data_IF_292204228483
#
_entry.id   IF_292204228483
#
_cell.length_a   1.000
_cell.length_b   1.000
_cell.length_c   1.000
_cell.angle_alpha   90.00
_cell.angle_beta   90.00
_cell.angle_gamma   90.00
#
_symmetry.space_group_name_H-M   'P 1'
#
loop_
_entity.id
_entity.type
_entity.pdbx_description
1 polymer ?
#
# COMPACT_ATOMS: atom_id res chain seq x y z
N UNK A 1 49.79 -17.81 3.90
CA UNK A 1 48.97 -17.02 5.17
C UNK A 1 47.41 -16.65 4.36
N UNK A 2 46.65 -17.37 4.61
CA UNK A 2 45.65 -17.61 3.94
C UNK A 2 44.44 -16.39 4.50
N UNK A 3 44.23 -15.42 3.46
CA UNK A 3 43.24 -14.90 3.26
C UNK A 3 41.72 -15.50 3.55
N UNK A 4 41.74 -16.07 4.87
CA UNK A 4 40.04 -16.80 5.29
C UNK A 4 39.40 -15.22 4.34
N UNK A 5 38.91 -15.49 3.95
CA UNK A 5 37.57 -14.32 3.57
C UNK A 5 36.33 -14.55 4.51
N UNK A 6 36.88 -13.58 5.47
CA UNK A 6 35.42 -13.09 6.63
C UNK A 6 34.65 -12.64 5.61
N UNK A 7 33.43 -13.74 5.87
CA UNK A 7 32.01 -13.01 5.53
C UNK A 7 31.97 -11.85 6.27
N UNK A 8 31.80 -10.67 5.47
CA UNK A 8 31.27 -8.90 5.79
C UNK A 8 29.78 -9.28 6.33
N UNK A 9 29.31 -9.03 7.53
CA UNK A 9 27.84 -9.32 7.79
C UNK A 9 27.33 -7.70 7.30
N UNK A 10 26.34 -7.88 6.39
CA UNK A 10 25.60 -6.93 5.72
C UNK A 10 23.75 -7.63 4.97
N UNK A 11 22.95 -6.61 5.36
CA UNK A 11 21.88 -6.64 4.70
C UNK A 11 21.55 -6.30 3.43
N UNK A 12 20.63 -7.55 2.96
CA UNK A 12 20.01 -6.93 1.17
C UNK A 12 20.04 -5.79 1.11
N UNK A 13 20.04 -5.33 0.08
CA UNK A 13 19.76 -3.55 -0.87
C UNK A 13 18.27 -3.52 -0.28
N UNK A 14 17.89 -2.74 -0.05
CA UNK A 14 16.69 -2.19 0.46
C UNK A 14 16.10 -2.84 1.55
N UNK A 15 16.59 -3.66 2.43
CA UNK A 15 15.65 -3.52 3.57
C UNK A 15 17.13 -3.20 4.16
N UNK A 16 15.88 -3.06 5.93
CA UNK A 16 16.80 -2.17 7.15
C UNK A 16 16.12 -3.05 8.66
N UNK A 17 16.74 -3.08 9.76
CA UNK A 17 16.92 -3.55 10.96
C UNK A 17 16.15 -2.49 11.59
N UNK A 18 14.91 -2.45 12.37
CA UNK A 18 14.27 -1.49 13.17
C UNK A 18 14.78 -2.07 14.33
N UNK A 19 15.36 -1.49 15.68
CA UNK A 19 15.55 -1.78 17.07
C UNK A 19 15.16 -0.32 17.57
N UNK A 20 15.50 -0.66 19.01
CA UNK A 20 15.13 0.66 20.44
C UNK A 20 14.03 1.19 20.27
N UNK A 21 14.22 2.51 20.27
CA UNK A 21 13.00 3.94 20.65
C UNK A 21 12.38 3.89 18.80
N UNK A 22 12.96 3.68 17.52
CA UNK A 22 12.37 3.56 16.47
C UNK A 22 11.06 2.71 16.69
N UNK A 23 11.40 1.25 17.16
CA UNK A 23 10.75 0.25 16.69
C UNK A 23 9.60 0.37 17.84
N UNK A 24 10.09 0.98 19.43
CA UNK A 24 8.88 1.24 20.04
C UNK A 24 8.22 2.08 19.65
N UNK A 25 8.47 3.46 19.15
CA UNK A 25 7.87 4.63 18.88
C UNK A 25 6.99 3.94 17.27
N UNK A 26 7.15 2.81 16.31
CA UNK A 26 6.49 2.84 15.70
C UNK A 26 5.21 1.89 15.77
N UNK A 27 5.90 1.02 16.75
CA UNK A 27 4.34 -0.07 17.40
C UNK A 27 3.35 0.73 17.89
N UNK A 28 4.07 1.71 18.86
CA UNK A 28 2.71 2.70 19.88
C UNK A 28 1.90 3.32 18.55
N UNK A 29 2.57 3.60 17.60
CA UNK A 29 2.09 4.29 16.61
C UNK A 29 1.24 3.40 15.66
N UNK A 30 1.45 2.69 15.62
CA UNK A 30 0.54 1.67 14.84
C UNK A 30 -0.78 0.64 15.81
N UNK A 31 -0.27 0.61 16.99
CA UNK A 31 -1.45 0.25 17.81
C UNK A 31 -2.76 1.32 18.37
N UNK A 32 -1.81 2.63 18.15
CA UNK A 32 -2.89 3.59 18.30
C UNK A 32 -4.18 3.41 16.95
N UNK A 33 -3.46 3.81 16.49
CA UNK A 33 -4.32 3.35 15.05
C UNK A 33 -5.07 2.30 14.20
N UNK A 34 -4.35 1.53 14.89
CA UNK A 34 -5.61 0.13 15.23
C UNK A 34 -7.02 -0.02 16.05
N UNK A 35 -6.63 0.77 17.05
CA UNK A 35 -7.84 1.31 17.98
C UNK A 35 -8.53 1.81 17.30
N UNK A 36 -8.55 2.54 16.07
CA UNK A 36 -9.58 3.49 15.39
C UNK A 36 -10.61 2.73 14.65
N UNK A 37 -9.42 1.66 14.32
CA UNK A 37 -10.19 1.10 13.18
C UNK A 37 -10.90 -0.10 13.77
N UNK A 38 -10.63 -0.64 14.89
CA UNK A 38 -11.68 -1.30 16.03
C UNK A 38 -12.86 -0.90 16.56
N UNK A 39 -12.99 0.72 17.02
CA UNK A 39 -13.95 1.02 17.26
C UNK A 39 -14.76 1.62 15.56
N UNK A 40 -14.48 1.42 14.70
CA UNK A 40 -15.47 1.97 13.56
C UNK A 40 -15.94 0.44 12.77
N UNK A 41 -15.90 -1.10 14.40
CA UNK A 41 -16.22 -2.26 13.69
C UNK A 41 -15.16 -3.21 12.58
N UNK A 42 -13.91 -2.38 12.26
CA UNK A 42 -13.36 -3.27 11.73
C UNK A 42 -12.45 -4.10 12.38
N UNK A 43 -12.74 -5.66 11.87
CA UNK A 43 -11.78 -6.69 12.00
C UNK A 43 -10.52 -6.44 11.95
N UNK A 44 -9.78 -7.17 12.82
CA UNK A 44 -8.05 -7.29 12.23
C UNK A 44 -8.26 -8.43 11.57
N UNK A 45 -7.43 -8.67 10.24
CA UNK A 45 -7.20 -9.94 9.56
C UNK A 45 -5.38 -10.33 9.44
N UNK A 46 -4.98 -11.30 9.78
CA UNK A 46 -3.52 -11.38 9.22
C UNK A 46 -3.76 -12.64 8.49
N UNK A 47 -2.72 -12.36 7.42
CA UNK A 47 -2.86 -12.92 6.64
C UNK A 47 -1.09 -13.46 6.05
N UNK A 48 -0.95 -14.98 5.55
CA UNK A 48 0.68 -15.27 5.36
C UNK A 48 1.45 -14.36 4.63
N UNK A 49 2.45 -14.10 4.80
CA UNK A 49 3.34 -13.41 4.00
C UNK A 49 4.10 -14.19 2.71
N UNK A 50 3.58 -15.12 2.49
CA UNK A 50 3.30 -16.24 1.11
C UNK A 50 2.08 -16.39 0.52
N UNK A 51 1.94 -16.30 -0.87
CA UNK A 51 0.78 -16.65 -0.87
C UNK A 51 1.27 -17.25 -2.20
N UNK A 52 0.35 -18.70 -3.53
CA UNK A 52 0.80 -19.12 -4.43
C UNK A 52 0.71 -17.77 -5.15
N UNK A 53 1.57 -18.24 -6.44
CA UNK A 53 2.13 -17.35 -7.23
C UNK A 53 0.86 -17.51 -8.34
N UNK A 54 0.14 -18.60 -8.29
CA UNK A 54 -1.09 -17.59 -9.38
C UNK A 54 -2.25 -17.46 -8.71
N UNK A 55 -2.46 -16.85 -7.40
CA UNK A 55 -3.28 -16.24 -6.39
C UNK A 55 -3.21 -14.78 -6.82
N UNK A 56 -1.65 -14.70 -6.96
CA UNK A 56 -1.16 -12.82 -7.31
C UNK A 56 -1.72 -12.29 -8.52
N UNK A 57 -1.95 -13.19 -9.55
CA UNK A 57 -2.92 -13.21 -11.02
C UNK A 57 -1.46 -12.06 -11.83
N UNK A 58 -2.38 -11.82 -12.95
CA UNK A 58 -1.48 -10.84 -13.78
C UNK A 58 -1.83 -9.39 -13.84
N UNK A 59 -2.78 -8.99 -12.63
CA UNK A 59 -3.15 -7.79 -12.47
C UNK A 59 -1.91 -6.59 -11.92
N UNK A 60 -0.41 -7.12 -11.40
CA UNK A 60 0.26 -6.55 -10.86
C UNK A 60 0.97 -6.28 -11.72
N UNK A 61 1.12 -6.65 -13.04
CA UNK A 61 1.85 -6.18 -13.98
C UNK A 61 2.14 -5.09 -14.62
N UNK A 62 3.09 -4.30 -14.81
CA UNK A 62 3.28 -2.74 -14.98
C UNK A 62 3.40 -3.38 -17.08
N UNK A 63 4.04 -4.36 -16.72
CA UNK A 63 4.93 -5.02 -18.33
C UNK A 63 3.77 -6.63 -18.74
N UNK A 64 3.28 -6.72 -19.73
CA UNK A 64 2.44 -7.50 -20.18
C UNK A 64 3.50 -8.43 -19.90
N UNK A 65 4.81 -8.74 -20.80
CA UNK A 65 5.53 -9.45 -21.15
C UNK A 65 6.28 -10.08 -19.75
N UNK A 66 6.23 -9.50 -18.90
CA UNK A 66 6.61 -10.18 -16.98
C UNK A 66 6.08 -9.59 -16.59
N UNK A 67 4.67 -10.15 -16.18
CA UNK A 67 3.76 -9.78 -15.69
C UNK A 67 4.51 -10.38 -13.57
N UNK A 68 5.82 -10.89 -13.69
CA UNK A 68 5.82 -11.25 -12.43
C UNK A 68 7.52 -10.09 -11.42
N UNK A 69 7.96 -9.02 -12.43
CA UNK A 69 9.04 -8.28 -12.66
C UNK A 69 9.07 -7.92 -11.33
N UNK A 70 8.05 -7.18 -10.53
CA UNK A 70 8.37 -6.71 -9.65
C UNK A 70 8.21 -7.48 -7.71
N UNK A 71 8.30 -8.76 -7.90
CA UNK A 71 7.33 -9.56 -7.19
C UNK A 71 8.45 -10.54 -6.91
N UNK A 72 8.55 -10.79 -5.58
CA UNK A 72 9.79 -11.79 -4.95
C UNK A 72 9.11 -13.10 -5.11
N UNK A 73 9.48 -14.09 -6.08
CA UNK A 73 8.74 -14.85 -6.08
C UNK A 73 10.03 -16.79 -6.17
N UNK A 74 9.43 -17.66 -5.78
CA UNK A 74 9.97 -18.30 -5.41
C UNK A 74 9.55 -19.79 -5.86
N UNK A 75 10.52 -21.31 -6.67
CA UNK A 75 9.84 -22.09 -7.00
C UNK A 75 10.82 -23.11 -6.58
N UNK A 76 9.88 -23.79 -5.23
CA UNK A 76 10.41 -25.39 -4.70
C UNK A 76 9.51 -26.28 -5.37
N UNK A 77 10.06 -27.62 -4.85
CA UNK A 77 10.16 -28.61 -6.29
C UNK A 77 8.38 -29.28 -6.00
N UNK A 78 7.23 -28.51 -5.48
CA UNK A 78 6.00 -28.61 -5.81
C UNK A 78 5.02 -28.04 -5.81
N UNK A 79 6.03 -26.16 -5.55
CA UNK A 79 4.66 -25.14 -5.92
C UNK A 79 5.74 -23.82 -6.14
N UNK A 80 5.08 -22.73 -6.86
CA UNK A 80 5.60 -21.26 -6.66
C UNK A 80 5.08 -21.04 -5.76
N UNK A 81 5.70 -19.75 -5.06
CA UNK A 81 5.29 -19.59 -3.67
C UNK A 81 5.98 -17.58 -4.34
N UNK A 82 5.12 -16.85 -3.76
CA UNK A 82 5.33 -15.08 -4.03
C UNK A 82 5.26 -14.43 -2.31
N UNK A 83 6.16 -13.70 -2.13
CA UNK A 83 5.77 -13.06 -0.98
C UNK A 83 4.87 -11.43 -0.92
N UNK A 84 3.89 -11.45 -0.41
CA UNK A 84 2.57 -10.74 -0.88
C UNK A 84 3.69 -9.51 -1.59
N UNK A 85 3.01 -8.72 -2.70
CA UNK A 85 3.21 -7.23 -2.58
C UNK A 85 2.33 -6.10 -2.24
N UNK A 86 1.24 -6.79 -1.71
CA UNK A 86 0.15 -5.87 -0.90
C UNK A 86 -0.41 -6.48 -0.01
N UNK A 87 -1.10 -5.98 0.84
CA UNK A 87 -2.29 -7.02 1.54
C UNK A 87 -3.47 -6.77 1.19
N UNK A 88 -4.11 -7.11 -0.33
CA UNK A 88 -5.52 -6.69 -0.93
C UNK A 88 -5.61 -8.11 -1.95
N UNK A 89 -4.35 -8.84 -2.04
CA UNK A 89 -4.45 -10.03 -2.79
C UNK A 89 -4.41 -11.15 -2.32
N UNK A 90 -3.83 -11.30 -0.58
CA UNK A 90 -4.31 -12.36 0.26
C UNK A 90 -5.54 -12.24 0.82
N UNK A 91 -6.28 -10.77 0.88
CA UNK A 91 -7.93 -10.51 1.46
C UNK A 91 -8.53 -11.17 0.03
N UNK A 92 -8.54 -11.09 -1.33
CA UNK A 92 -9.53 -11.12 -2.19
C UNK A 92 -9.11 -13.26 -1.79
N UNK A 93 -8.10 -13.52 -1.86
CA UNK A 93 -7.73 -15.23 -1.74
C UNK A 93 -8.93 -15.35 -0.48
N UNK A 94 -8.57 -14.74 0.73
CA UNK A 94 -9.40 -15.33 1.68
C UNK A 94 -10.95 -15.19 1.81
N UNK A 95 -10.91 -14.33 1.31
CA UNK A 95 -12.40 -14.02 1.32
C UNK A 95 -12.95 -15.06 0.08
N UNK A 96 -12.92 -15.31 -1.11
CA UNK A 96 -13.26 -16.43 -1.61
C UNK A 96 -12.97 -18.02 -1.36
N UNK A 97 -12.23 -18.17 -0.29
CA UNK A 97 -12.17 -19.30 0.44
C UNK A 97 -12.99 -19.11 1.69
N UNK A 98 -13.11 -18.25 2.25
CA UNK A 98 -14.27 -18.22 3.63
C UNK A 98 -15.42 -17.74 2.95
N UNK A 99 -16.07 -17.70 2.42
CA UNK A 99 -17.35 -16.67 1.27
C UNK A 99 -18.58 -16.91 2.32
N UNK A 100 -18.67 -18.02 2.97
CA UNK A 100 -19.87 -18.59 3.39
C UNK A 100 -19.92 -18.14 4.94
N UNK A 101 -18.61 -18.37 5.08
CA UNK A 101 -18.71 -18.11 6.72
C UNK A 101 -18.45 -16.32 7.11
N UNK A 102 -18.42 -15.81 6.00
CA UNK A 102 -18.01 -14.15 6.39
C UNK A 102 -19.60 -13.45 6.51
N UNK A 103 -19.25 -12.16 7.40
CA UNK A 103 -20.60 -11.93 7.42
C UNK A 103 -20.65 -10.03 6.43
N UNK A 104 -21.65 -9.74 6.06
CA UNK A 104 -20.99 -9.41 4.84
C UNK A 104 -22.32 -8.12 5.48
N UNK A 105 -21.71 -6.38 5.04
CA UNK A 105 -20.89 -5.46 4.84
C UNK A 105 -19.54 -6.15 5.52
N UNK A 106 -18.20 -7.25 5.02
CA UNK A 106 -17.34 -7.78 5.90
C UNK A 106 -16.55 -5.98 5.76
N UNK A 107 -15.77 -5.67 6.91
CA UNK A 107 -15.03 -4.09 7.27
C UNK A 107 -13.79 -5.41 8.19
N UNK A 108 -12.44 -5.21 7.12
CA UNK A 108 -11.12 -5.14 7.80
C UNK A 108 -10.18 -4.71 7.70
N UNK A 109 -9.19 -4.47 8.67
CA UNK A 109 -8.20 -3.82 8.42
C UNK A 109 -6.77 -5.09 8.75
N UNK A 110 -5.77 -4.62 8.06
CA UNK A 110 -4.78 -5.59 8.11
C UNK A 110 -3.52 -4.78 8.67
N UNK A 111 -2.59 -5.23 9.19
CA UNK A 111 -0.98 -4.86 9.16
C UNK A 111 -0.25 -5.94 8.90
N UNK A 112 1.01 -4.79 7.91
CA UNK A 112 1.83 -6.06 8.00
C UNK A 112 3.20 -6.01 7.31
N UNK A 113 4.43 -6.47 6.53
CA UNK A 113 5.35 -6.13 5.62
C UNK A 113 4.81 -6.57 4.52
N UNK A 114 5.07 -6.18 3.66
CA UNK A 114 4.58 -6.21 1.90
C UNK A 114 6.51 -6.10 1.31
N UNK A 115 5.99 -6.29 0.28
CA UNK A 115 7.65 -6.48 -0.56
C UNK A 115 7.19 -6.72 -1.47
N UNK A 116 8.07 -5.85 -2.26
CA UNK A 116 8.84 -4.94 -3.33
C UNK A 116 9.99 -5.41 -4.30
N UNK A 117 10.06 -5.64 -5.39
CA UNK A 117 11.49 -5.78 -5.66
C UNK A 117 11.61 -4.44 -6.76
N UNK A 118 11.18 -3.41 -6.31
CA UNK A 118 11.40 -2.88 -7.26
C UNK A 118 12.95 -1.96 -6.82
N UNK A 119 13.38 -1.39 -7.74
CA UNK A 119 14.63 -0.56 -7.68
C UNK A 119 14.44 0.44 -5.85
N UNK A 120 15.58 -0.02 -5.32
CA UNK A 120 15.75 0.88 -3.76
C UNK A 120 16.47 2.02 -3.99
N UNK A 121 16.09 2.67 -3.58
CA UNK A 121 16.95 3.89 -3.08
C UNK A 121 16.86 4.70 -1.71
N UNK A 122 16.94 5.64 -1.35
CA UNK A 122 17.20 6.11 0.28
C UNK A 122 15.71 6.29 1.12
N UNK A 123 14.75 6.60 0.13
CA UNK A 123 13.23 6.60 0.44
C UNK A 123 12.82 5.41 0.46
N UNK A 124 13.05 3.93 -0.35
CA UNK A 124 12.35 3.19 -0.80
C UNK A 124 12.83 2.32 -0.56
N UNK A 125 11.98 1.27 0.00
CA UNK A 125 12.39 -0.21 1.05
C UNK A 125 11.87 -1.00 0.50
N UNK A 126 12.46 -2.46 0.09
CA UNK A 126 12.03 -3.40 -0.76
C UNK A 126 11.32 -4.32 0.17
N UNK A 127 11.28 -3.89 1.35
CA UNK A 127 10.41 -4.76 2.68
C UNK A 127 10.14 -3.24 3.49
N UNK A 128 8.58 -2.90 3.60
CA UNK A 128 8.09 -2.02 4.19
C UNK A 128 6.46 -2.48 5.04
N UNK A 129 6.04 -1.92 5.85
CA UNK A 129 4.72 -2.05 6.63
C UNK A 129 3.88 -1.06 5.60
N UNK A 130 2.51 -2.09 5.15
CA UNK A 130 1.52 -1.59 5.18
C UNK A 130 0.12 -1.64 6.24
N UNK A 131 -0.55 -0.45 6.66
CA UNK A 131 -1.45 -0.82 7.26
C UNK A 131 -2.54 -0.59 6.63
N UNK A 132 -3.20 -1.32 5.96
CA UNK A 132 -4.53 -1.72 5.02
C UNK A 132 -6.08 -1.50 5.46
N UNK A 133 -7.30 -1.10 5.19
CA UNK A 133 -8.21 -1.29 5.35
C UNK A 133 -9.52 -1.68 3.98
N UNK A 134 -10.37 -2.05 4.30
CA UNK A 134 -11.15 -2.69 3.02
C UNK A 134 -12.40 -2.93 3.62
N UNK A 135 -13.64 -2.78 2.87
CA UNK A 135 -14.96 -3.05 2.85
C UNK A 135 -15.93 -3.46 2.12
N UNK A 136 -16.14 -5.00 1.77
CA UNK A 136 -16.18 -5.79 1.62
C UNK A 136 -17.77 -6.21 1.44
N UNK A 137 -18.65 -5.94 0.32
CA UNK A 137 -20.25 -6.57 0.31
C UNK A 137 -20.73 -4.76 -0.59
N UNK A 138 -22.44 -5.57 -0.17
CA UNK A 138 -23.31 -4.40 -0.88
C UNK A 138 -23.24 -3.27 0.06
N UNK A 139 -22.39 -2.26 -0.30
CA UNK A 139 -22.79 -0.73 0.58
C UNK A 139 -22.67 0.06 -0.25
N UNK A 140 -23.49 1.38 0.03
CA UNK A 140 -23.11 2.69 -0.69
C UNK A 140 -21.53 3.17 -0.96
N UNK A 141 -20.61 3.22 -1.91
CA UNK A 141 -20.06 3.21 -1.87
C UNK A 141 -19.23 4.89 -1.45
N UNK A 142 -20.32 5.76 -1.37
CA UNK A 142 -19.73 6.87 -1.18
C UNK A 142 -19.54 7.50 0.75
N UNK A 143 -20.85 6.43 1.49
CA UNK A 143 -20.80 6.01 2.38
C UNK A 143 -19.32 5.50 3.04
N UNK A 144 -18.84 4.43 2.64
CA UNK A 144 -17.87 3.58 3.08
C UNK A 144 -16.71 4.43 2.28
N UNK A 145 -16.36 5.34 1.24
CA UNK A 145 -15.46 6.07 1.43
C UNK A 145 -15.04 7.76 2.27
N UNK A 146 -16.53 7.67 2.35
CA UNK A 146 -16.51 9.05 3.55
C UNK A 146 -15.96 8.56 5.01
N UNK A 147 -16.66 7.10 5.55
CA UNK A 147 -15.98 6.69 6.48
C UNK A 147 -14.21 6.57 6.48
N UNK A 148 -13.84 5.77 5.54
CA UNK A 148 -12.45 5.61 5.48
C UNK A 148 -11.82 6.97 5.93
N UNK A 149 -12.65 8.18 5.02
CA UNK A 149 -11.93 9.23 4.94
C UNK A 149 -12.04 9.72 6.63
N UNK A 150 -12.89 9.55 7.18
CA UNK A 150 -12.97 9.50 9.01
C UNK A 150 -12.18 9.03 9.42
N UNK A 151 -11.89 7.74 9.06
CA UNK A 151 -11.00 6.75 10.09
C UNK A 151 -9.48 7.96 10.14
N UNK A 152 -8.85 8.22 8.51
CA UNK A 152 -8.11 8.34 8.30
C UNK A 152 -7.62 9.46 9.24
N UNK A 153 -8.56 10.65 9.05
CA UNK A 153 -8.43 12.00 10.09
C UNK A 153 -8.57 11.87 11.46
N UNK A 154 -9.57 10.63 11.95
CA UNK A 154 -9.65 10.52 13.47
C UNK A 154 -7.85 10.18 13.87
N UNK A 155 -7.38 8.71 13.14
CA UNK A 155 -6.09 8.04 13.49
C UNK A 155 -5.04 9.06 13.48
N UNK A 156 -5.30 10.11 12.36
CA UNK A 156 -4.04 11.06 12.59
C UNK A 156 -4.20 12.04 13.58
N UNK A 157 -5.21 12.39 14.17
CA UNK A 157 -5.84 13.65 15.53
C UNK A 157 -5.29 12.44 16.46
N UNK A 158 -5.49 11.31 17.03
CA UNK A 158 -4.84 9.85 17.91
C UNK A 158 -3.22 10.16 18.30
N UNK A 159 -2.99 10.03 16.94
CA UNK A 159 -1.46 10.20 16.97
C UNK A 159 -0.59 11.58 17.47
N UNK A 160 -1.50 12.41 17.82
CA UNK A 160 -1.25 14.05 18.44
C UNK A 160 -1.32 14.80 16.79
N UNK A 161 -1.32 14.90 15.40
CA UNK A 161 -1.52 15.48 14.74
C UNK A 161 -2.77 16.37 14.67
N UNK A 162 -2.50 17.85 14.46
CA UNK A 162 -3.54 18.89 14.66
C UNK A 162 -3.81 19.25 13.04
N UNK A 163 -5.14 19.62 12.88
CA UNK A 163 -5.88 20.20 11.48
C UNK A 163 -5.29 20.53 10.65
N UNK A 164 -3.77 21.38 11.24
CA UNK A 164 -3.18 22.24 10.29
C UNK A 164 -1.98 21.24 9.64
N UNK A 165 -1.24 20.26 10.18
CA UNK A 165 -0.38 18.99 9.81
C UNK A 165 -0.55 18.11 9.06
N UNK A 166 -2.28 18.13 8.45
CA UNK A 166 -2.36 17.34 7.21
C UNK A 166 -3.27 17.47 6.73
N UNK A 167 -3.50 17.32 5.29
CA UNK A 167 -4.80 17.47 4.85
C UNK A 167 -4.85 15.74 3.88
N UNK A 168 -5.95 15.32 3.91
CA UNK A 168 -6.69 14.61 2.91
C UNK A 168 -7.26 14.68 1.78
N UNK A 169 -6.65 14.63 1.37
CA UNK A 169 -6.88 14.51 -0.73
C UNK A 169 -7.70 13.48 -1.47
N UNK A 170 -8.84 13.59 -1.62
CA UNK A 170 -9.64 12.82 -2.13
C UNK A 170 -10.16 12.86 -4.07
N UNK A 171 -9.73 11.90 -4.90
CA UNK A 171 -9.98 11.93 -6.17
C UNK A 171 -11.14 11.07 -6.54
N UNK A 172 -11.70 11.25 -7.70
CA UNK A 172 -12.22 10.48 -8.21
C UNK A 172 -12.02 10.38 -9.71
N UNK A 173 -11.83 8.89 -10.06
CA UNK A 173 -11.15 8.64 -11.71
C UNK A 173 -12.17 9.28 -12.63
N UNK A 174 -13.34 8.81 -12.54
CA UNK A 174 -14.86 9.31 -13.28
C UNK A 174 -14.14 11.10 -13.44
N UNK A 175 -14.10 11.85 -13.00
CA UNK A 175 -13.88 13.16 -13.13
C UNK A 175 -12.50 13.09 -13.98
N UNK A 176 -11.51 12.53 -13.64
CA UNK A 176 -10.55 12.41 -14.64
C UNK A 176 -10.72 12.12 -16.02
N UNK A 177 -11.80 11.05 -16.35
CA UNK A 177 -12.02 10.58 -17.54
C UNK A 177 -13.05 11.34 -18.05
N UNK A 178 -13.88 12.35 -17.49
CA UNK A 178 -14.92 12.94 -17.92
C UNK A 178 -13.82 14.38 -18.81
N UNK A 179 -12.77 14.79 -17.82
CA UNK A 179 -12.18 15.64 -18.64
C UNK A 179 -11.38 15.12 -19.93
N UNK A 180 -10.43 14.09 -19.61
CA UNK A 180 -10.17 13.44 -21.12
C UNK A 180 -11.18 13.51 -22.03
N UNK A 181 -12.22 12.85 -21.83
CA UNK A 181 -13.67 12.81 -23.00
C UNK A 181 -14.09 14.27 -23.50
N UNK A 182 -13.79 15.17 -22.34
CA UNK A 182 -14.05 16.56 -23.19
C UNK A 182 -12.87 17.34 -24.11
N UNK A 183 -11.76 17.07 -23.49
CA UNK A 183 -10.88 17.23 -24.08
C UNK A 183 -10.30 16.53 -25.53
N UNK A 184 -10.98 15.25 -26.04
CA UNK A 184 -11.00 14.77 -27.06
C UNK A 184 -9.54 14.01 -27.01
N UNK A 185 -9.06 13.47 -25.89
CA UNK A 185 -7.72 12.73 -25.68
C UNK A 185 -7.83 11.26 -26.63
N UNK A 186 -6.69 11.14 -27.77
CA UNK A 186 -7.05 9.62 -27.76
C UNK A 186 -6.81 8.69 -27.61
N UNK A 187 -7.30 7.25 -27.75
CA UNK A 187 -7.79 5.98 -26.69
C UNK A 187 -5.98 5.61 -26.20
N UNK A 188 -5.22 5.98 -27.32
CA UNK A 188 -3.83 5.43 -26.91
C UNK A 188 -3.02 5.97 -26.12
N UNK A 189 -3.56 7.48 -26.47
CA UNK A 189 -2.64 8.59 -25.30
C UNK A 189 -3.47 8.47 -23.80
N UNK A 190 -4.70 8.06 -23.92
CA UNK A 190 -5.01 8.12 -22.18
C UNK A 190 -4.34 7.50 -21.63
N UNK A 191 -3.76 6.50 -21.46
CA UNK A 191 -3.40 6.09 -20.51
C UNK A 191 -1.72 6.50 -20.21
N UNK A 192 -0.89 7.26 -21.13
CA UNK A 192 -0.18 8.06 -20.93
C UNK A 192 -0.34 9.74 -20.23
N UNK A 193 -1.42 9.75 -20.38
CA UNK A 193 -1.68 11.02 -19.88
C UNK A 193 -2.13 10.55 -18.27
N UNK A 194 -2.86 9.91 -18.27
CA UNK A 194 -3.71 9.65 -16.89
C UNK A 194 -1.92 9.46 -15.87
N UNK A 195 -1.00 8.35 -16.33
CA UNK A 195 0.05 7.97 -15.96
C UNK A 195 0.88 9.22 -15.48
N UNK A 196 0.92 10.37 -16.52
CA UNK A 196 1.86 11.57 -16.41
C UNK A 196 1.14 12.36 -15.06
N UNK A 197 0.17 12.57 -14.67
CA UNK A 197 -0.91 13.42 -14.03
C UNK A 197 -0.87 12.37 -12.60
N UNK A 198 -0.84 11.09 -12.34
CA UNK A 198 -0.44 10.47 -11.29
C UNK A 198 1.32 10.73 -10.88
N UNK A 199 1.81 11.05 -11.55
CA UNK A 199 3.15 12.04 -11.32
C UNK A 199 3.39 13.02 -11.11
N UNK A 200 2.58 13.71 -11.21
CA UNK A 200 2.84 15.25 -11.07
C UNK A 200 2.92 15.58 -9.51
N UNK A 201 2.61 15.33 -8.58
CA UNK A 201 2.70 14.97 -7.43
C UNK A 201 4.04 14.13 -6.81
N UNK A 202 4.48 13.40 -7.39
CA UNK A 202 5.55 13.11 -7.18
C UNK A 202 6.77 13.87 -8.15
N UNK A 203 6.34 15.05 -8.98
CA UNK A 203 7.76 15.73 -9.49
C UNK A 203 7.37 17.26 -9.03
N UNK A 204 6.22 17.41 -8.39
CA UNK A 204 6.56 19.27 -8.03
C UNK A 204 7.58 18.89 -6.81
N UNK A 205 7.28 17.86 -5.95
CA UNK A 205 8.40 17.75 -5.07
C UNK A 205 10.16 17.92 -5.24
N UNK A 206 10.17 17.50 -6.14
CA UNK A 206 11.25 17.63 -7.05
C UNK A 206 11.53 19.53 -7.61
N UNK A 207 10.74 20.43 -7.72
CA UNK A 207 10.51 21.76 -7.89
C UNK A 207 10.69 22.56 -6.95
N UNK A 208 9.79 22.24 -6.29
CA UNK A 208 9.57 22.90 -4.77
C UNK A 208 10.69 23.42 -4.15
N UNK A 209 10.93 24.56 -3.61
CA UNK A 209 12.45 24.79 -3.05
C UNK A 209 12.82 25.09 -1.98
N UNK A 210 13.73 24.39 -1.06
CA UNK A 210 14.18 23.76 0.02
C UNK A 210 13.66 24.40 1.42
N UNK A 211 12.62 25.41 1.31
CA UNK A 211 12.24 26.06 2.36
C UNK A 211 10.82 26.19 2.53
N UNK A 212 9.64 24.61 2.26
CA UNK A 212 8.98 24.10 2.72
C UNK A 212 9.04 22.73 3.98
N UNK A 213 8.39 23.19 5.10
CA UNK A 213 8.09 22.57 5.97
C UNK A 213 7.59 21.15 5.52
N UNK A 214 8.06 20.10 5.59
CA UNK A 214 8.17 19.02 5.77
C UNK A 214 6.36 18.32 5.85
N UNK A 215 5.91 18.05 5.00
CA UNK A 215 4.49 17.79 5.14
C UNK A 215 4.51 16.29 5.17
N UNK A 216 4.66 15.30 6.35
CA UNK A 216 4.77 14.16 6.36
C UNK A 216 3.41 13.54 6.33
N UNK A 217 3.41 12.76 5.27
CA UNK A 217 2.40 11.89 4.39
C UNK A 217 1.43 12.81 3.46
N UNK A 218 1.18 12.30 2.27
CA UNK A 218 0.47 11.98 1.14
C UNK A 218 -0.11 10.58 1.54
N UNK A 219 -1.15 10.40 1.96
CA UNK A 219 -2.17 9.26 1.50
C UNK A 219 -2.78 9.93 0.12
N UNK A 220 -2.64 8.87 -0.62
CA UNK A 220 -3.46 9.19 -2.39
C UNK A 220 -4.47 8.11 -2.40
N UNK A 221 -5.76 8.03 -1.90
CA UNK A 221 -6.80 7.28 -2.32
C UNK A 221 -7.38 7.21 -3.88
N UNK A 222 -7.54 6.30 -4.48
CA UNK A 222 -7.71 6.31 -5.88
C UNK A 222 -9.39 5.31 -5.65
N UNK A 223 -10.16 6.19 -5.62
CA UNK A 223 -11.82 5.70 -5.73
C UNK A 223 -11.93 5.10 -7.06
#
# INVERSE_FOLDING_TARGET
MNNENKLQASLPKGFKDRWGDELALKNKLVDTIKEVFINYSFEQLETPEFEKSENIGSFLAEDENNPMSDVFSFVNEKESLTLRYDLSAPLARFCAENFRDLVFPYKRFAYGNVFRQEKADSARFRSFAQLDADIIGDVNPSQADAEICNIIAESFKKIGLTKDQFTINVSNKKILQGLINKLKIEEDKQYKVLKSIDKLDLSLIHISEPTRPLYISYAVFCL
#
